data_IF_801338140406
#
_entry.id   IF_801338140406
#
_cell.length_a   1.000
_cell.length_b   1.000
_cell.length_c   1.000
_cell.angle_alpha   90.00
_cell.angle_beta   90.00
_cell.angle_gamma   90.00
#
_symmetry.space_group_name_H-M   'P 1'
#
loop_
_entity.id
_entity.type
_entity.pdbx_description
1 polymer ?
#
# COMPACT_ATOMS: atom_id res chain seq x y z
N UNK A 1 -15.11 -14.00 18.66
CA UNK A 1 -15.01 -14.57 17.47
C UNK A 1 -15.92 -16.11 17.32
N UNK A 2 -16.38 -16.27 16.29
CA UNK A 2 -16.99 -17.74 16.42
C UNK A 2 -16.59 -18.51 15.32
N UNK A 3 -16.05 -19.88 15.36
CA UNK A 3 -15.41 -20.51 14.22
C UNK A 3 -16.42 -21.82 14.06
N UNK A 4 -16.11 -22.33 12.84
CA UNK A 4 -16.75 -23.56 12.48
C UNK A 4 -15.82 -25.10 12.65
N UNK A 5 -15.88 -26.06 13.22
CA UNK A 5 -15.34 -26.67 13.23
C UNK A 5 -15.48 -28.07 12.06
N UNK A 6 -14.12 -28.28 11.06
CA UNK A 6 -13.89 -28.57 10.05
C UNK A 6 -14.46 -30.05 9.71
N UNK A 7 -14.53 -30.53 10.74
CA UNK A 7 -14.78 -31.92 11.10
C UNK A 7 -16.10 -32.22 11.26
N UNK A 8 -16.66 -31.27 12.59
CA UNK A 8 -18.23 -31.71 12.48
C UNK A 8 -19.17 -30.72 11.98
N UNK A 9 -18.74 -29.59 11.68
CA UNK A 9 -19.07 -28.14 11.32
C UNK A 9 -20.32 -27.60 12.37
N UNK A 10 -20.26 -27.92 13.39
CA UNK A 10 -20.80 -27.24 14.61
C UNK A 10 -20.29 -25.56 15.15
N UNK A 11 -20.82 -24.67 15.05
CA UNK A 11 -19.98 -23.43 15.12
C UNK A 11 -19.87 -23.66 16.72
N UNK A 12 -18.55 -22.99 17.18
CA UNK A 12 -17.85 -22.97 18.86
C UNK A 12 -17.66 -21.58 18.42
N UNK A 13 -18.40 -21.18 19.57
CA UNK A 13 -18.33 -19.49 20.61
C UNK A 13 -17.54 -19.54 21.47
N UNK A 14 -16.24 -19.16 21.15
CA UNK A 14 -14.89 -18.87 22.34
C UNK A 14 -14.26 -18.72 21.95
N UNK A 15 -12.96 -17.66 22.18
CA UNK A 15 -11.63 -17.88 21.99
C UNK A 15 -10.64 -18.63 22.62
N UNK A 16 -9.49 -19.54 21.87
CA UNK A 16 -8.72 -20.01 22.82
C UNK A 16 -9.07 -21.78 22.97
N UNK A 17 -10.25 -22.04 22.00
CA UNK A 17 -10.30 -23.77 22.19
C UNK A 17 -9.19 -24.97 21.82
N UNK A 18 -8.41 -25.68 22.21
CA UNK A 18 -7.59 -26.22 21.83
C UNK A 18 -8.19 -27.55 21.35
N UNK A 19 -9.38 -27.97 21.32
CA UNK A 19 -10.19 -29.01 20.96
C UNK A 19 -12.10 -28.71 21.04
N UNK A 20 -12.21 -29.50 19.77
CA UNK A 20 -13.83 -29.10 19.63
C UNK A 20 -15.00 -29.77 20.60
N UNK A 21 -15.58 -28.75 21.25
CA UNK A 21 -16.39 -29.25 22.87
C UNK A 21 -17.60 -30.23 22.53
N UNK A 22 -17.98 -30.66 21.32
CA UNK A 22 -19.02 -31.23 20.35
C UNK A 22 -18.23 -32.28 19.31
N UNK A 23 -17.38 -32.68 19.13
CA UNK A 23 -16.36 -33.78 18.48
C UNK A 23 -14.78 -34.14 18.96
N UNK A 24 -14.25 -33.24 19.93
CA UNK A 24 -13.45 -33.76 20.44
C UNK A 24 -11.96 -33.20 19.35
N UNK A 25 -12.18 -32.90 18.22
CA UNK A 25 -10.98 -33.09 17.17
C UNK A 25 -10.58 -31.69 17.95
N UNK A 26 -9.13 -31.70 17.48
CA UNK A 26 -7.70 -30.79 17.81
C UNK A 26 -8.59 -29.78 16.85
N UNK A 27 -8.94 -28.61 16.94
CA UNK A 27 -8.96 -27.20 16.48
C UNK A 27 -7.86 -26.78 16.08
N UNK A 28 -7.51 -26.50 15.12
CA UNK A 28 -6.33 -25.90 14.66
C UNK A 28 -6.15 -24.51 15.08
N UNK A 29 -6.01 -23.97 15.96
CA UNK A 29 -5.74 -22.73 16.36
C UNK A 29 -4.43 -22.31 15.91
N UNK A 30 -5.11 -21.17 14.73
CA UNK A 30 -3.85 -20.57 13.76
C UNK A 30 -2.88 -20.17 14.57
N UNK A 31 -2.35 -21.03 14.80
CA UNK A 31 -0.45 -20.29 15.66
C UNK A 31 -0.29 -19.33 14.72
N UNK A 32 -0.66 -17.97 15.59
CA UNK A 32 0.17 -16.72 14.93
C UNK A 32 1.55 -17.20 14.99
N UNK A 33 2.30 -17.53 13.79
CA UNK A 33 3.83 -18.34 13.81
C UNK A 33 4.97 -17.03 14.81
N UNK A 34 5.69 -18.01 15.23
CA UNK A 34 6.36 -17.08 16.36
C UNK A 34 6.89 -15.80 15.65
N UNK A 35 6.74 -14.74 15.95
CA UNK A 35 6.96 -13.33 15.73
C UNK A 35 8.94 -13.39 15.42
N UNK A 36 9.30 -13.56 14.54
CA UNK A 36 10.53 -13.14 14.51
C UNK A 36 11.22 -11.94 15.04
N UNK A 37 11.49 -12.06 16.74
CA UNK A 37 11.89 -10.87 16.91
C UNK A 37 12.93 -10.10 16.47
N UNK A 38 14.13 -10.91 15.38
CA UNK A 38 15.01 -10.50 14.99
C UNK A 38 14.57 -9.67 13.66
N UNK A 39 13.86 -10.13 12.82
CA UNK A 39 13.32 -9.43 11.97
C UNK A 39 12.38 -8.19 12.24
N UNK A 40 11.69 -8.36 13.19
CA UNK A 40 11.25 -6.88 14.04
C UNK A 40 12.26 -5.88 14.08
N UNK A 41 13.26 -6.57 14.53
CA UNK A 41 14.61 -5.10 14.46
C UNK A 41 14.73 -4.47 13.53
N UNK A 42 15.41 -5.71 12.90
CA UNK A 42 15.77 -4.71 11.17
C UNK A 42 14.95 -4.34 10.95
N UNK A 43 13.24 -4.43 11.19
CA UNK A 43 12.41 -3.08 10.51
C UNK A 43 12.20 -1.89 11.11
N UNK A 44 12.25 -2.36 12.30
CA UNK A 44 12.71 -0.82 13.36
C UNK A 44 13.80 -0.15 12.92
N UNK A 45 14.68 -0.77 12.79
CA UNK A 45 15.72 -0.22 12.45
C UNK A 45 15.70 0.47 11.26
N UNK A 46 15.07 0.14 10.46
CA UNK A 46 14.68 0.49 8.87
C UNK A 46 14.24 1.72 9.01
N UNK A 47 12.98 1.38 9.97
CA UNK A 47 11.81 2.48 9.76
C UNK A 47 12.17 4.27 10.76
N UNK A 48 13.03 3.50 11.36
CA UNK A 48 13.78 5.14 12.12
C UNK A 48 14.66 5.80 11.38
N UNK A 49 15.10 5.39 9.88
CA UNK A 49 15.86 6.02 8.64
C UNK A 49 14.84 6.55 7.77
N UNK A 50 15.23 8.35 7.69
CA UNK A 50 14.52 8.20 6.18
C UNK A 50 14.85 8.41 5.22
N UNK A 51 15.85 7.89 4.84
CA UNK A 51 16.63 7.85 3.65
C UNK A 51 16.22 6.20 2.94
N UNK A 52 15.63 5.96 1.65
CA UNK A 52 14.69 5.01 1.03
C UNK A 52 16.10 4.20 0.68
N UNK A 53 17.44 4.62 0.51
CA UNK A 53 18.28 3.73 -0.03
C UNK A 53 18.78 3.34 1.17
N UNK A 54 19.05 4.12 2.12
CA UNK A 54 19.51 3.20 3.72
C UNK A 54 18.39 1.98 4.31
N UNK A 55 16.91 2.77 3.89
CA UNK A 55 16.53 1.90 4.00
C UNK A 55 16.03 0.15 3.81
N UNK A 56 16.65 0.21 2.25
CA UNK A 56 16.96 -0.97 1.69
C UNK A 56 17.72 -1.41 1.95
N UNK A 57 18.82 -1.54 2.08
CA UNK A 57 20.55 -1.74 2.60
C UNK A 57 19.96 -2.30 4.14
N UNK A 58 19.09 -1.69 5.01
CA UNK A 58 19.00 -2.45 6.14
C UNK A 58 18.18 -3.58 6.00
N UNK A 59 16.85 -3.38 5.67
CA UNK A 59 16.19 -4.85 5.31
C UNK A 59 16.99 -5.61 4.40
N UNK A 60 17.34 -5.67 3.15
CA UNK A 60 18.95 -6.71 2.42
C UNK A 60 19.36 -7.16 3.44
N UNK A 61 20.01 -6.32 4.44
CA UNK A 61 20.95 -7.12 5.39
C UNK A 61 20.29 -7.80 6.17
N UNK A 62 18.69 -7.52 7.07
CA UNK A 62 18.18 -7.87 7.78
C UNK A 62 17.59 -9.54 6.88
N UNK A 63 17.47 -9.34 5.79
CA UNK A 63 16.62 -10.49 5.03
C UNK A 63 17.62 -11.58 4.95
N UNK A 64 19.58 -11.15 4.84
CA UNK A 64 20.46 -12.05 4.98
C UNK A 64 20.57 -12.55 6.42
N UNK A 65 20.46 -12.02 7.54
CA UNK A 65 20.91 -12.67 8.86
C UNK A 65 19.34 -13.21 8.78
N UNK A 66 18.02 -12.93 8.67
CA UNK A 66 16.77 -13.74 8.85
C UNK A 66 16.11 -14.21 7.23
N UNK A 67 16.94 -15.06 6.97
CA UNK A 67 16.57 -15.84 5.55
C UNK A 67 15.29 -16.11 5.16
N UNK A 68 14.76 -15.84 4.63
CA UNK A 68 12.83 -16.48 4.51
C UNK A 68 12.07 -15.63 5.27
N UNK A 69 12.48 -14.50 5.86
CA UNK A 69 11.60 -13.45 6.63
C UNK A 69 10.16 -12.58 5.49
N UNK A 70 9.25 -13.28 6.08
CA UNK A 70 8.07 -12.86 5.30
C UNK A 70 7.68 -11.29 5.33
N UNK A 71 7.92 -10.86 6.47
CA UNK A 71 7.90 -9.38 7.15
C UNK A 71 8.93 -8.37 6.02
N UNK A 72 10.02 -9.06 6.60
CA UNK A 72 11.37 -8.39 5.89
C UNK A 72 10.88 -8.03 4.17
N UNK A 73 10.72 -9.01 3.49
CA UNK A 73 10.29 -8.91 2.04
C UNK A 73 9.46 -8.05 2.04
N UNK A 74 7.53 -8.14 2.54
CA UNK A 74 6.91 -7.40 2.92
C UNK A 74 7.08 -5.70 2.88
N UNK A 75 8.14 -5.35 3.92
CA UNK A 75 8.79 -4.16 3.85
C UNK A 75 9.28 -4.22 2.71
N UNK A 76 10.46 -4.35 2.05
CA UNK A 76 11.04 -4.65 0.41
C UNK A 76 10.32 -4.38 -0.16
N UNK A 77 8.88 -4.56 -0.63
CA UNK A 77 8.35 -4.38 -1.62
C UNK A 77 7.82 -2.95 -1.94
N UNK A 78 7.68 -2.55 -1.45
CA UNK A 78 7.55 -0.99 -1.09
C UNK A 78 8.56 0.08 -1.55
N UNK A 79 9.77 -0.89 -1.39
CA UNK A 79 10.86 0.02 -1.82
C UNK A 79 11.32 -0.14 -2.97
N UNK A 80 11.77 0.75 -4.13
CA UNK A 80 11.79 0.60 -5.47
C UNK A 80 13.48 0.53 -5.63
N UNK A 81 13.92 0.52 -7.35
CA UNK A 81 15.27 0.57 -7.37
C UNK A 81 15.38 1.89 -8.47
N UNK A 82 16.31 2.49 -8.29
CA UNK A 82 16.73 3.28 -8.68
C UNK A 82 17.34 3.71 -10.24
N UNK A 83 16.31 4.35 -10.96
CA UNK A 83 16.80 4.48 -12.41
C UNK A 83 17.63 5.43 -12.79
N UNK A 84 19.30 5.08 -12.76
CA UNK A 84 19.83 6.13 -13.47
C UNK A 84 19.72 6.47 -15.19
N UNK A 85 19.13 7.74 -15.51
CA UNK A 85 19.25 8.09 -16.65
C UNK A 85 19.71 9.74 -16.98
N UNK A 86 20.53 9.62 -18.06
CA UNK A 86 21.60 10.73 -18.52
C UNK A 86 22.29 11.25 -16.69
N UNK A 87 22.64 10.91 -15.86
CA UNK A 87 23.53 10.98 -14.59
C UNK A 87 22.56 11.86 -13.70
N UNK A 88 21.56 12.15 -13.91
CA UNK A 88 20.40 12.25 -12.84
C UNK A 88 20.18 10.96 -11.99
N UNK A 89 19.75 10.61 -11.28
CA UNK A 89 19.05 9.80 -10.32
C UNK A 89 17.85 10.38 -10.01
N UNK A 90 16.81 9.70 -11.25
CA UNK A 90 15.84 10.06 -10.75
C UNK A 90 15.01 9.02 -9.95
N UNK A 91 14.59 9.33 -7.99
CA UNK A 91 14.10 8.89 -7.25
C UNK A 91 12.57 7.95 -7.39
N UNK A 92 12.37 8.12 -8.89
CA UNK A 92 11.01 7.55 -9.21
C UNK A 92 11.14 5.97 -8.98
N UNK A 93 11.95 5.43 -8.61
CA UNK A 93 11.80 3.95 -8.34
C UNK A 93 12.82 3.37 -6.55
N UNK A 94 12.75 4.65 -6.13
CA UNK A 94 13.43 4.51 -4.76
C UNK A 94 11.85 4.26 -3.43
N UNK A 95 10.60 4.94 -4.35
CA UNK A 95 9.36 4.52 -3.59
C UNK A 95 8.43 3.70 -4.25
N UNK A 96 8.00 2.68 -4.73
CA UNK A 96 6.96 2.19 -5.00
C UNK A 96 5.67 3.04 -5.30
N UNK A 97 5.14 3.73 -4.45
CA UNK A 97 3.66 4.66 -4.26
C UNK A 97 3.79 5.61 -5.68
N UNK A 98 5.33 6.26 -5.68
CA UNK A 98 5.37 6.79 -6.77
C UNK A 98 5.27 6.35 -8.40
N UNK A 99 4.70 4.77 -8.47
CA UNK A 99 3.98 4.31 -9.79
C UNK A 99 2.42 5.13 -9.94
N UNK A 100 2.20 5.41 -8.70
CA UNK A 100 0.48 6.15 -9.04
C UNK A 100 1.08 7.77 -9.79
N UNK A 101 1.98 8.31 -9.65
CA UNK A 101 2.06 9.18 -10.72
C UNK A 101 1.51 9.75 -11.48
N UNK A 102 1.81 8.48 -12.68
CA UNK A 102 1.29 8.71 -14.02
C UNK A 102 -0.50 9.02 -14.01
N UNK A 103 -1.33 8.47 -12.93
CA UNK A 103 -2.66 8.89 -13.44
C UNK A 103 -2.57 10.48 -12.82
N UNK A 104 -1.72 11.30 -11.99
CA UNK A 104 -1.87 12.63 -11.64
C UNK A 104 -1.07 13.20 -12.77
N UNK A 105 -0.28 12.82 -14.10
CA UNK A 105 0.39 13.90 -14.67
C UNK A 105 0.19 12.57 -15.65
N UNK A 106 -0.39 12.47 -16.68
CA UNK A 106 0.28 11.33 -17.90
C UNK A 106 0.50 11.43 -18.97
N UNK A 107 0.61 12.81 -19.42
CA UNK A 107 1.46 13.60 -19.97
C UNK A 107 3.21 13.32 -19.95
N UNK A 108 3.06 13.56 -18.74
CA UNK A 108 5.05 12.98 -18.49
C UNK A 108 5.81 11.48 -18.16
N UNK A 109 4.79 10.93 -19.03
CA UNK A 109 4.65 9.75 -18.72
C UNK A 109 4.64 8.84 -20.15
N UNK A 110 6.27 8.00 -20.80
CA UNK A 110 5.60 7.29 -22.09
C UNK A 110 4.91 6.05 -21.90
N UNK A 111 4.38 5.59 -23.12
CA UNK A 111 3.75 4.30 -22.78
C UNK A 111 4.75 3.41 -22.14
N UNK A 112 5.72 2.91 -22.58
CA UNK A 112 6.88 1.94 -21.40
C UNK A 112 6.73 2.37 -20.13
N UNK A 113 6.83 3.48 -19.78
CA UNK A 113 7.02 3.76 -18.40
C UNK A 113 5.68 3.68 -17.37
N UNK A 114 4.27 3.69 -18.17
CA UNK A 114 3.27 3.40 -17.70
C UNK A 114 2.73 2.22 -17.31
N UNK A 115 3.28 1.23 -18.13
CA UNK A 115 3.59 -0.18 -18.31
C UNK A 115 4.16 -0.67 -17.40
N UNK A 116 5.33 -0.13 -16.85
CA UNK A 116 6.56 -0.62 -15.84
C UNK A 116 5.78 -0.31 -15.00
N UNK A 117 5.48 1.25 -14.45
CA UNK A 117 4.52 1.61 -13.26
C UNK A 117 3.49 0.56 -13.19
N UNK A 118 2.48 0.08 -13.88
CA UNK A 118 1.24 -0.68 -13.75
C UNK A 118 1.71 -2.11 -13.49
N UNK A 119 3.09 -2.89 -13.66
CA UNK A 119 3.71 -3.99 -13.18
C UNK A 119 3.72 -3.55 -11.56
N UNK A 120 4.39 -2.89 -11.52
CA UNK A 120 4.71 -1.73 -9.87
C UNK A 120 3.41 -2.23 -9.20
N UNK A 121 2.70 -1.96 -9.41
CA UNK A 121 1.43 -1.98 -8.96
C UNK A 121 0.38 -3.91 -8.83
N UNK A 122 0.68 -4.30 -10.01
CA UNK A 122 -0.07 -5.35 -10.19
C UNK A 122 0.73 -6.66 -10.51
N UNK A 123 1.79 -6.43 -11.34
CA UNK A 123 1.78 -7.43 -12.36
C UNK A 123 3.39 -7.72 -11.81
N UNK A 124 4.45 -7.24 -10.96
CA UNK A 124 5.76 -7.76 -10.76
C UNK A 124 5.67 -9.37 -10.33
N UNK A 125 6.29 -10.03 -10.33
CA UNK A 125 6.90 -11.31 -10.81
C UNK A 125 7.10 -11.46 -8.59
N UNK A 126 7.78 -10.46 -8.51
CA UNK A 126 8.18 -10.71 -6.62
C UNK A 126 7.38 -10.20 -6.32
N UNK A 127 6.18 -9.75 -6.63
CA UNK A 127 4.63 -9.15 -6.09
C UNK A 127 3.84 -10.40 -5.36
N UNK A 128 3.25 -11.17 -6.53
CA UNK A 128 2.56 -12.13 -6.63
C UNK A 128 3.63 -13.41 -5.70
N UNK A 129 4.83 -13.40 -6.01
CA UNK A 129 5.78 -14.59 -5.06
C UNK A 129 5.30 -13.94 -3.48
N UNK A 130 5.46 -12.89 -3.29
CA UNK A 130 5.69 -12.35 -1.79
C UNK A 130 3.85 -12.99 -1.26
N UNK A 131 3.06 -12.06 -1.82
CA UNK A 131 1.45 -12.58 -1.52
C UNK A 131 1.07 -13.93 -1.75
N UNK A 132 1.87 -14.64 -2.46
CA UNK A 132 1.50 -15.95 -2.65
C UNK A 132 1.90 -16.89 -1.17
N UNK A 133 2.98 -16.42 -0.31
CA UNK A 133 3.16 -17.13 0.97
C UNK A 133 2.21 -16.63 1.91
N UNK A 134 1.25 -15.92 1.82
CA UNK A 134 0.00 -15.35 3.10
C UNK A 134 -1.10 -16.32 2.84
N UNK A 135 -2.13 -16.50 3.84
CA UNK A 135 -2.95 -17.09 3.58
C UNK A 135 -4.18 -17.09 2.79
N UNK A 136 -4.02 -15.69 2.88
CA UNK A 136 -4.95 -14.56 1.97
C UNK A 136 -3.98 -13.64 0.44
N UNK A 137 -3.50 -14.17 -0.30
CA UNK A 137 -3.27 -13.42 -1.10
C UNK A 137 -3.48 -12.01 -1.36
N UNK A 138 -4.75 -12.45 -2.09
CA UNK A 138 -5.36 -11.41 -2.35
C UNK A 138 -5.74 -9.91 -1.29
N UNK A 139 -6.34 -10.55 -0.09
CA UNK A 139 -6.36 -9.25 1.20
C UNK A 139 -5.22 -9.01 1.20
N UNK A 140 -3.55 -9.56 0.90
CA UNK A 140 -2.26 -8.75 0.86
C UNK A 140 -1.78 -8.00 0.03
N UNK A 141 -2.42 -8.43 -1.25
CA UNK A 141 -2.65 -7.79 -2.25
C UNK A 141 -3.25 -5.94 -2.44
N UNK A 142 -4.52 -5.95 -1.79
CA UNK A 142 -5.13 -5.02 -1.41
C UNK A 142 -4.81 -4.18 -0.23
N UNK A 143 -4.16 -5.11 0.70
CA UNK A 143 -3.22 -3.96 1.88
C UNK A 143 -2.15 -3.26 1.54
N UNK A 144 -1.37 -3.94 0.25
CA UNK A 144 -0.23 -3.48 -0.46
C UNK A 144 -0.77 -2.18 -1.38
N UNK A 145 -2.01 -1.75 -2.04
CA UNK A 145 -2.24 -1.06 -2.85
C UNK A 145 -2.99 0.24 -1.74
N UNK A 146 -3.76 -0.19 -0.81
CA UNK A 146 -4.24 0.69 -0.13
C UNK A 146 -2.76 1.60 0.82
N UNK A 147 -1.72 0.77 1.35
CA UNK A 147 -0.56 1.23 1.65
C UNK A 147 0.16 2.10 0.85
N UNK A 148 0.67 1.58 -0.39
CA UNK A 148 1.08 2.65 -1.69
C UNK A 148 -0.27 3.83 -1.67
N UNK A 149 -1.37 3.73 -1.82
CA UNK A 149 -1.90 4.76 -2.27
C UNK A 149 -1.79 6.01 -0.80
N UNK A 150 -1.84 5.52 0.45
CA UNK A 150 -2.00 5.96 1.73
C UNK A 150 -0.27 6.96 1.76
N UNK A 151 0.65 6.43 1.42
CA UNK A 151 1.94 6.68 1.07
C UNK A 151 2.19 7.90 -0.30
N UNK A 152 1.70 7.76 -0.44
CA UNK A 152 1.16 8.36 -2.41
C UNK A 152 0.70 9.83 -1.96
N UNK A 153 -0.60 9.96 -1.23
CA UNK A 153 -0.87 10.95 -0.62
C UNK A 153 -0.77 11.88 0.59
N UNK A 154 0.50 11.09 1.54
CA UNK A 154 1.04 11.84 2.17
C UNK A 154 2.14 12.41 2.02
N UNK A 155 3.26 11.64 0.54
CA UNK A 155 4.56 12.29 0.38
C UNK A 155 4.46 13.14 -0.94
N UNK A 156 3.43 13.09 -1.38
CA UNK A 156 3.45 13.48 -3.00
C UNK A 156 2.24 14.59 -3.28
N UNK A 157 1.11 14.03 -2.72
CA UNK A 157 0.12 15.28 -2.68
C UNK A 157 0.12 16.41 -1.61
N UNK A 158 0.43 16.01 -0.22
CA UNK A 158 0.56 17.14 0.42
C UNK A 158 1.99 17.41 0.70
N UNK A 159 2.90 16.98 0.01
CA UNK A 159 4.44 17.84 0.19
C UNK A 159 4.54 18.93 -1.08
N UNK A 160 3.65 18.82 -1.90
CA UNK A 160 3.66 20.03 -2.93
C UNK A 160 2.88 21.00 -1.91
N UNK A 161 2.22 20.86 -1.31
CA UNK A 161 1.59 22.21 -0.28
C UNK A 161 2.25 22.73 0.80
N UNK A 162 3.76 22.10 1.15
CA UNK A 162 4.07 22.41 2.21
C UNK A 162 4.98 23.31 1.51
N UNK A 163 5.83 23.32 0.70
CA UNK A 163 6.56 24.35 -0.20
C UNK A 163 5.79 25.66 -0.28
N UNK A 164 4.91 25.81 -0.59
CA UNK A 164 4.03 27.05 -1.17
C UNK A 164 3.89 27.91 0.23
N UNK A 165 3.36 26.84 1.38
CA UNK A 165 2.94 27.49 2.70
C UNK A 165 4.36 27.94 3.67
N UNK A 166 5.26 27.80 3.46
CA UNK A 166 6.45 28.36 4.03
C UNK A 166 6.59 29.82 3.43
N UNK A 167 6.49 29.72 1.51
CA UNK A 167 6.95 30.67 1.32
C UNK A 167 5.76 32.01 1.87
N UNK A 168 4.72 31.77 1.69
CA UNK A 168 3.94 32.92 2.24
C UNK A 168 3.71 33.73 3.60
N UNK A 169 3.44 32.55 4.66
CA UNK A 169 3.12 32.31 6.12
C UNK A 169 2.06 32.21 6.35
N UNK A 170 1.10 32.19 5.62
CA UNK A 170 -0.28 32.45 5.92
C UNK A 170 -0.73 31.04 6.43
N UNK A 171 -2.08 31.04 7.35
CA UNK A 171 -2.89 30.07 7.22
C UNK A 171 -3.70 28.96 6.21
N UNK A 172 -2.71 27.77 6.37
CA UNK A 172 -3.45 26.48 5.21
C UNK A 172 -3.67 26.25 5.44
N UNK A 173 -4.42 25.43 6.86
CA UNK A 173 -4.89 24.76 7.33
C UNK A 173 -6.99 24.62 6.96
N UNK A 174 -7.29 25.80 6.80
CA UNK A 174 -8.10 25.81 6.65
C UNK A 174 -9.04 24.98 5.10
N UNK A 175 -8.09 24.67 4.41
CA UNK A 175 -8.48 24.07 3.11
C UNK A 175 -7.79 22.36 2.50
N UNK A 176 -7.20 22.47 3.27
CA UNK A 176 -6.23 21.21 3.02
C UNK A 176 -6.92 20.14 2.71
N UNK A 177 -8.29 19.33 2.93
CA UNK A 177 -9.08 18.42 2.38
C UNK A 177 -9.63 18.81 1.39
N UNK A 178 -10.19 19.90 1.12
CA UNK A 178 -10.53 20.76 -0.21
C UNK A 178 -9.91 20.48 -1.53
N UNK A 179 -8.26 20.96 -1.21
CA UNK A 179 -7.14 20.75 -2.35
C UNK A 179 -6.76 19.48 -2.73
N UNK A 180 -6.75 18.74 -1.68
CA UNK A 180 -6.48 16.93 -2.06
C UNK A 180 -7.91 16.34 -2.83
N UNK A 181 -8.60 16.98 -2.34
CA UNK A 181 -10.16 16.06 -3.28
C UNK A 181 -9.99 16.80 -4.62
N UNK A 182 -9.47 17.38 -5.29
CA UNK A 182 -9.49 17.85 -6.83
C UNK A 182 -8.42 16.79 -7.30
N UNK A 183 -6.88 16.32 -6.98
CA UNK A 183 -5.72 15.86 -7.51
C UNK A 183 -6.28 14.48 -6.92
N UNK A 184 -6.99 14.09 -6.28
CA UNK A 184 -7.40 12.40 -5.64
C UNK A 184 -8.48 12.11 -6.91
N UNK A 185 -9.73 12.96 -6.95
CA UNK A 185 -10.92 12.67 -7.77
C UNK A 185 -9.89 12.32 -9.12
N UNK A 186 -9.50 13.30 -9.69
CA UNK A 186 -8.90 13.64 -11.29
C UNK A 186 -8.09 12.41 -11.31
N UNK A 187 -7.44 11.63 -10.38
CA UNK A 187 -6.74 10.33 -10.27
C UNK A 187 -7.52 9.19 -10.42
N UNK A 188 -8.47 8.93 -9.42
CA UNK A 188 -9.72 8.33 -9.30
C UNK A 188 -10.33 7.85 -10.89
N UNK A 189 -10.64 9.21 -11.70
CA UNK A 189 -11.32 9.06 -12.85
C UNK A 189 -10.54 8.40 -13.86
N UNK A 190 -9.45 8.85 -13.71
CA UNK A 190 -8.10 7.78 -14.36
C UNK A 190 -8.18 6.61 -14.33
N UNK A 191 -8.19 6.09 -13.14
CA UNK A 191 -7.73 4.76 -12.70
C UNK A 191 -9.19 4.13 -13.11
N UNK A 192 -10.36 4.42 -13.18
CA UNK A 192 -11.76 4.19 -13.59
C UNK A 192 -11.27 3.49 -15.21
N UNK A 193 -11.01 4.63 -16.25
CA UNK A 193 -10.95 5.12 -17.42
C UNK A 193 -9.74 3.44 -18.00
N UNK A 194 -8.64 3.54 -17.11
CA UNK A 194 -7.77 2.89 -17.79
C UNK A 194 -8.00 1.74 -18.47
N UNK A 195 -7.87 1.61 -19.04
CA UNK A 195 -8.20 0.04 -20.06
C UNK A 195 -7.25 -0.93 -19.76
N UNK A 196 -6.47 -1.05 -19.62
CA UNK A 196 -4.66 -1.82 -19.40
C UNK A 196 -4.92 -2.88 -17.72
N UNK A 197 -6.17 -2.23 -17.05
CA UNK A 197 -6.23 -2.51 -15.72
C UNK A 197 -7.54 -3.68 -16.28
N UNK A 198 -7.64 -4.93 -15.51
CA UNK A 198 -9.02 -5.54 -15.17
C UNK A 198 -10.28 -4.43 -14.35
N UNK A 199 -11.51 -4.82 -14.67
CA UNK A 199 -12.27 -4.29 -13.82
C UNK A 199 -12.03 -4.59 -12.61
N UNK A 200 -11.69 -5.72 -12.13
CA UNK A 200 -11.42 -5.70 -10.70
C UNK A 200 -9.80 -4.56 -10.06
N UNK A 201 -9.34 -5.04 -10.62
CA UNK A 201 -8.09 -4.14 -10.22
C UNK A 201 -8.13 -2.70 -10.48
N UNK A 202 -8.81 -2.24 -11.31
CA UNK A 202 -9.44 -0.90 -11.52
C UNK A 202 -10.13 -0.15 -10.07
N UNK A 203 -10.84 -1.19 -9.65
CA UNK A 203 -11.89 -1.19 -8.84
C UNK A 203 -10.95 -1.45 -7.29
N UNK A 204 -9.87 -1.88 -7.31
CA UNK A 204 -9.37 -2.03 -6.04
C UNK A 204 -8.22 -0.75 -5.71
N UNK A 205 -7.47 -0.48 -6.96
CA UNK A 205 -7.08 0.60 -6.97
C UNK A 205 -7.84 2.12 -6.51
N UNK A 206 -8.67 2.48 -7.36
CA UNK A 206 -9.66 3.43 -6.96
C UNK A 206 -10.13 3.22 -5.43
N UNK A 207 -10.64 2.60 -5.11
CA UNK A 207 -11.05 2.21 -3.17
C UNK A 207 -9.68 2.37 -2.74
N UNK A 208 -8.50 1.90 -2.90
CA UNK A 208 -7.18 2.46 -2.37
C UNK A 208 -7.11 3.61 -2.19
N UNK A 209 -7.15 4.14 -3.57
CA UNK A 209 -7.46 5.80 -3.25
C UNK A 209 -8.12 6.64 -2.53
N UNK A 210 -9.15 6.56 -2.52
CA UNK A 210 -10.38 6.93 -2.12
C UNK A 210 -10.06 7.01 -0.49
N UNK A 211 -10.02 5.52 0.09
CA UNK A 211 -9.31 4.87 1.42
C UNK A 211 -7.42 6.27 1.63
N UNK A 212 -7.46 5.95 1.41
CA UNK A 212 -5.86 6.84 1.11
C UNK A 212 -6.58 8.68 1.73
N UNK A 213 -7.09 9.08 1.07
CA UNK A 213 -7.52 10.52 1.52
C UNK A 213 -8.57 10.22 2.04
N UNK A 214 -9.22 9.07 2.40
CA UNK A 214 -10.04 9.27 3.54
C UNK A 214 -9.04 9.06 5.21
N UNK A 215 -7.82 8.59 5.00
CA UNK A 215 -6.97 8.04 6.05
C UNK A 215 -6.62 9.41 6.41
N UNK A 216 -6.61 10.68 5.71
CA UNK A 216 -5.18 11.54 5.77
C UNK A 216 -6.55 12.85 5.95
N UNK A 217 -7.95 12.70 5.88
CA UNK A 217 -8.54 13.48 6.31
C UNK A 217 -9.52 13.17 7.35
N UNK A 218 -8.99 12.61 8.24
CA UNK A 218 -9.53 11.85 9.45
C UNK A 218 -10.99 11.75 9.04
N UNK A 219 -11.43 10.49 8.05
CA UNK A 219 -12.58 10.24 7.94
C UNK A 219 -14.08 11.15 7.09
N UNK A 220 -13.26 12.63 6.19
CA UNK A 220 -13.89 13.47 5.87
C UNK A 220 -13.99 13.30 4.66
N UNK A 221 -14.91 13.20 3.72
CA UNK A 221 -15.04 12.75 2.28
C UNK A 221 -15.81 13.34 1.52
N UNK A 222 -16.26 13.85 2.19
CA UNK A 222 -17.59 14.89 1.42
C UNK A 222 -17.18 16.19 0.26
N UNK A 223 -15.60 16.52 0.57
CA UNK A 223 -15.16 17.28 -0.67
C UNK A 223 -14.78 16.36 -1.37
N UNK A 224 -14.49 15.10 -1.70
CA UNK A 224 -14.29 13.91 -2.40
C UNK A 224 -15.01 13.39 -2.96
N UNK A 225 -16.52 12.83 -2.57
CA UNK A 225 -17.68 12.88 -2.65
C UNK A 225 -18.19 14.05 -3.97
N UNK A 226 -18.61 14.91 -3.53
CA UNK A 226 -18.70 15.89 -4.35
C UNK A 226 -18.08 16.51 -5.39
N UNK A 227 -16.70 15.94 -5.45
CA UNK A 227 -16.07 15.88 -6.78
C UNK A 227 -16.57 14.74 -7.70
N UNK A 228 -16.26 13.92 -7.66
CA UNK A 228 -16.59 12.58 -7.88
C UNK A 228 -17.88 12.58 -8.66
N UNK A 229 -19.45 13.26 -8.07
CA UNK A 229 -20.64 13.18 -8.66
C UNK A 229 -20.39 13.97 -9.45
N UNK A 230 -19.90 15.43 -9.41
CA UNK A 230 -19.52 16.51 -10.26
C UNK A 230 -18.76 16.06 -11.86
N UNK A 231 -18.01 15.33 -11.66
CA UNK A 231 -17.70 14.38 -12.52
C UNK A 231 -18.34 14.01 -14.03
N UNK A 232 -18.99 13.38 -13.25
CA UNK A 232 -20.23 12.36 -13.90
C UNK A 232 -21.23 13.08 -15.00
#
# INVERSE_FOLDING_TARGET
MSMKCAQCGKTIEGEGMAFCPYCGTKLETKQEEPRNEEAEKWIRKAKAVASYPERKKILEKGLKACPGSREIEWELLFIGEEEKKHGRVFDFSIIKCWALEFYRRPQDFSGEKKDKMRSCLFGAPELKACFARFDNPEEKQKEYLQRLAREYVELFLEGSNQVMGNIFGFHIERNKEKKLAVPVAEMIERIKADEKLTPEQREELWKAMYQGYAARTGGKTEYLDERLTNIN
#
